data_IF_685954008843
#
_entry.id   IF_685954008843
#
_cell.length_a   1.000
_cell.length_b   1.000
_cell.length_c   1.000
_cell.angle_alpha   90.00
_cell.angle_beta   90.00
_cell.angle_gamma   90.00
#
_symmetry.space_group_name_H-M   'P 1'
#
loop_
_entity.id
_entity.type
_entity.pdbx_description
1 polymer ?
#
# COMPACT_ATOMS: atom_id res chain seq x y z
N UNK A 1 6.20 19.28 -45.95
CA UNK A 1 5.50 20.00 -44.73
C UNK A 1 5.17 21.34 -45.23
N UNK A 2 3.43 20.72 -44.26
CA UNK A 2 2.78 22.52 -44.79
C UNK A 2 2.48 22.59 -43.32
N UNK A 3 3.07 24.26 -43.20
CA UNK A 3 2.95 24.44 -41.77
C UNK A 3 1.47 25.37 -41.57
N UNK A 4 0.76 25.33 -40.89
CA UNK A 4 -0.46 25.94 -40.63
C UNK A 4 -0.14 27.04 -40.36
N UNK A 5 0.23 27.73 -41.92
CA UNK A 5 -0.45 29.42 -42.05
C UNK A 5 -1.62 30.00 -41.55
N UNK A 6 -1.53 30.28 -39.90
CA UNK A 6 -2.83 31.39 -39.93
C UNK A 6 -2.81 31.96 -40.72
N UNK A 7 -4.12 32.28 -41.35
CA UNK A 7 -4.72 32.71 -42.48
C UNK A 7 -4.54 34.41 -42.09
N UNK A 8 -3.78 34.92 -40.70
CA UNK A 8 -3.74 35.87 -40.03
C UNK A 8 -2.38 36.14 -39.85
N UNK A 9 -1.73 36.83 -40.15
CA UNK A 9 0.17 37.74 -39.68
C UNK A 9 0.15 38.06 -38.30
N UNK A 10 -1.25 38.45 -37.50
CA UNK A 10 -1.46 38.07 -36.06
C UNK A 10 -1.00 37.18 -35.14
N UNK A 11 -1.43 36.09 -35.50
CA UNK A 11 -1.33 34.91 -34.89
C UNK A 11 0.52 34.71 -34.59
N UNK A 12 0.98 34.74 -35.32
CA UNK A 12 3.07 34.53 -35.25
C UNK A 12 3.78 35.45 -34.65
N UNK A 13 2.81 37.09 -34.19
CA UNK A 13 3.27 38.09 -33.49
C UNK A 13 2.85 38.08 -32.16
N UNK A 14 1.48 37.77 -32.03
CA UNK A 14 1.02 37.78 -30.64
C UNK A 14 1.76 36.34 -29.90
N UNK A 15 1.75 35.50 -30.39
CA UNK A 15 2.69 33.84 -30.37
C UNK A 15 3.73 33.89 -29.42
N UNK A 16 4.81 34.92 -30.18
CA UNK A 16 6.34 35.04 -29.92
C UNK A 16 5.93 36.01 -28.94
N UNK A 17 5.43 36.93 -28.45
CA UNK A 17 5.19 37.92 -26.88
C UNK A 17 4.63 37.09 -26.19
N UNK A 18 3.97 36.06 -26.29
CA UNK A 18 3.13 35.09 -25.40
C UNK A 18 3.91 33.57 -25.15
N UNK A 19 5.25 33.34 -25.87
CA UNK A 19 5.68 32.10 -25.59
C UNK A 19 4.48 30.92 -26.33
N UNK A 20 3.27 31.44 -26.91
CA UNK A 20 2.54 30.48 -27.70
C UNK A 20 3.26 29.75 -29.05
N UNK A 21 3.04 28.46 -29.58
CA UNK A 21 3.11 28.78 -31.27
C UNK A 21 2.51 27.50 -30.92
N UNK A 22 1.63 27.86 -32.33
CA UNK A 22 0.69 27.23 -33.32
C UNK A 22 1.45 26.18 -34.48
N UNK A 23 1.43 24.91 -34.37
CA UNK A 23 2.07 23.67 -35.93
C UNK A 23 1.44 23.30 -36.17
N UNK A 24 1.19 23.39 -37.23
CA UNK A 24 0.24 22.18 -37.96
C UNK A 24 1.08 21.26 -39.44
N UNK A 25 1.85 20.30 -39.69
CA UNK A 25 1.99 19.93 -40.60
C UNK A 25 3.56 19.67 -40.21
N UNK A 26 4.34 18.45 -40.74
CA UNK A 26 5.70 17.87 -40.35
C UNK A 26 6.86 19.03 -41.22
N UNK A 27 7.17 19.32 -39.94
CA UNK A 27 8.45 20.09 -40.24
C UNK A 27 8.38 21.14 -38.71
N UNK A 28 8.10 20.85 -37.56
CA UNK A 28 8.11 21.28 -35.87
C UNK A 28 9.88 22.10 -35.43
N UNK A 29 10.54 21.14 -35.81
CA UNK A 29 12.36 21.37 -35.87
C UNK A 29 12.52 22.27 -36.54
N UNK A 30 12.60 22.81 -37.93
CA UNK A 30 12.93 23.35 -38.43
C UNK A 30 12.41 25.30 -38.16
N UNK A 31 11.08 25.23 -37.51
CA UNK A 31 10.50 26.52 -36.84
C UNK A 31 10.40 26.56 -35.31
N UNK A 32 10.78 25.89 -34.65
CA UNK A 32 10.93 25.87 -33.13
C UNK A 32 11.92 26.73 -32.93
N UNK A 33 11.47 28.22 -31.77
CA UNK A 33 12.18 29.00 -31.07
C UNK A 33 13.68 28.72 -30.70
N UNK A 34 14.57 29.80 -31.38
CA UNK A 34 16.00 29.47 -30.64
C UNK A 34 15.82 29.76 -29.08
N UNK A 35 14.92 30.62 -28.65
CA UNK A 35 14.61 30.80 -27.38
C UNK A 35 14.48 29.57 -26.37
N UNK A 36 14.41 29.10 -25.85
CA UNK A 36 13.97 28.15 -24.21
C UNK A 36 12.26 28.45 -24.46
N UNK A 37 11.49 26.92 -24.84
CA UNK A 37 10.21 27.06 -24.79
C UNK A 37 9.33 26.89 -23.59
N UNK A 38 8.94 28.07 -23.42
CA UNK A 38 7.83 28.31 -22.10
C UNK A 38 6.35 27.75 -22.26
N UNK A 39 5.85 27.67 -23.44
CA UNK A 39 4.36 27.48 -23.46
C UNK A 39 4.40 26.79 -25.26
N UNK A 40 3.95 25.70 -25.53
CA UNK A 40 3.49 25.23 -26.94
C UNK A 40 2.69 24.81 -27.05
N UNK A 41 1.83 25.29 -27.62
CA UNK A 41 0.55 24.07 -28.35
C UNK A 41 0.77 23.45 -29.67
N UNK A 42 0.95 22.36 -29.66
CA UNK A 42 0.53 21.58 -31.33
C UNK A 42 -0.69 21.10 -31.64
N UNK A 43 -1.20 21.78 -32.95
CA UNK A 43 -2.37 21.53 -33.92
C UNK A 43 -2.00 20.63 -35.27
N UNK A 44 -2.28 19.49 -35.54
CA UNK A 44 -1.86 18.43 -36.68
C UNK A 44 -3.08 18.53 -37.38
N UNK A 45 -3.28 18.83 -38.62
CA UNK A 45 -4.06 18.73 -39.72
C UNK A 45 -4.64 18.07 -40.59
N UNK A 46 -5.58 17.31 -41.18
CA UNK A 46 -5.30 16.37 -42.01
C UNK A 46 -5.13 15.00 -41.66
N UNK A 47 -4.10 14.42 -42.32
CA UNK A 47 -3.27 13.12 -42.47
C UNK A 47 -1.75 13.48 -42.06
N UNK A 48 -1.44 14.64 -41.24
CA UNK A 48 -0.48 15.32 -40.58
C UNK A 48 -0.22 14.45 -39.79
N UNK A 49 1.18 14.16 -38.97
CA UNK A 49 1.37 13.92 -37.54
C UNK A 49 2.99 14.16 -37.09
N UNK A 50 2.73 14.80 -36.03
CA UNK A 50 3.75 14.67 -35.22
C UNK A 50 5.09 13.68 -34.82
N UNK A 51 6.24 14.15 -35.21
CA UNK A 51 7.57 12.93 -35.30
C UNK A 51 7.86 12.52 -34.20
N UNK A 52 8.60 11.38 -34.08
CA UNK A 52 9.75 11.12 -32.36
C UNK A 52 10.66 12.25 -32.74
N UNK A 53 11.19 12.83 -34.00
CA UNK A 53 12.52 13.69 -34.34
C UNK A 53 11.90 15.20 -33.02
N UNK A 54 10.72 15.59 -33.84
CA UNK A 54 10.07 16.56 -33.98
C UNK A 54 10.08 17.17 -31.96
N UNK A 55 9.22 15.93 -31.31
CA UNK A 55 9.26 15.48 -30.17
C UNK A 55 10.37 15.62 -29.02
N UNK A 56 11.24 14.88 -29.71
CA UNK A 56 12.85 14.95 -28.97
C UNK A 56 13.42 16.65 -29.59
N UNK A 57 13.16 16.86 -30.49
CA UNK A 57 13.21 18.54 -30.17
C UNK A 57 12.61 19.39 -29.26
N UNK A 58 11.58 19.80 -29.19
CA UNK A 58 10.72 20.26 -28.34
C UNK A 58 11.33 19.60 -26.51
N UNK A 59 11.42 18.62 -26.26
CA UNK A 59 11.52 18.14 -25.20
C UNK A 59 13.10 18.58 -24.74
N UNK A 60 13.84 18.90 -26.14
CA UNK A 60 15.50 19.76 -25.81
C UNK A 60 15.56 20.79 -25.59
N UNK A 61 13.95 21.47 -25.58
CA UNK A 61 14.58 23.34 -26.04
C UNK A 61 13.71 23.44 -24.75
N UNK A 62 13.11 23.15 -23.42
CA UNK A 62 12.16 23.67 -22.56
C UNK A 62 12.94 24.58 -21.77
N UNK A 63 11.84 25.51 -21.78
CA UNK A 63 12.53 26.91 -20.54
C UNK A 63 11.96 26.12 -19.22
N UNK A 64 12.31 27.01 -18.15
CA UNK A 64 11.74 26.75 -16.60
C UNK A 64 10.17 26.35 -16.99
N UNK A 65 9.42 26.04 -15.91
CA UNK A 65 7.98 26.00 -16.22
C UNK A 65 7.16 25.47 -17.42
N UNK A 66 7.65 25.06 -18.46
CA UNK A 66 7.40 24.64 -19.03
C UNK A 66 6.33 24.08 -19.53
N UNK A 67 5.20 24.25 -20.51
CA UNK A 67 3.59 23.67 -20.36
C UNK A 67 3.49 23.64 -21.94
N UNK A 68 3.71 22.18 -22.34
CA UNK A 68 3.31 21.43 -23.60
C UNK A 68 1.76 20.71 -23.95
N UNK A 69 1.26 21.53 -24.73
CA UNK A 69 0.09 20.83 -24.94
C UNK A 69 -0.31 20.44 -26.78
N UNK A 70 -0.01 18.75 -26.64
CA UNK A 70 -0.40 17.96 -27.77
C UNK A 70 -1.92 17.45 -27.97
N UNK A 71 -2.38 17.72 -26.95
CA UNK A 71 -3.63 17.43 -27.55
C UNK A 71 -4.61 17.43 -28.07
N UNK A 72 -4.39 18.10 -29.53
CA UNK A 72 -5.36 18.33 -30.60
C UNK A 72 -4.10 17.43 -31.74
N UNK A 73 -3.29 17.63 -31.59
CA UNK A 73 -1.98 16.95 -32.44
C UNK A 73 -2.47 15.61 -32.24
N UNK A 74 -2.21 14.64 -33.63
CA UNK A 74 -1.95 13.15 -34.03
C UNK A 74 -0.12 12.75 -33.85
N UNK A 75 0.10 12.02 -33.29
CA UNK A 75 1.88 11.32 -33.32
C UNK A 75 1.93 10.40 -33.92
N UNK A 76 3.00 10.42 -35.15
CA UNK A 76 3.36 9.12 -35.53
C UNK A 76 2.63 7.63 -35.65
N UNK A 77 2.85 7.77 -34.33
CA UNK A 77 2.71 6.13 -33.58
C UNK A 77 1.72 6.37 -32.69
N UNK A 78 1.16 5.08 -32.04
CA UNK A 78 0.21 5.43 -30.88
C UNK A 78 1.07 5.05 -29.68
N UNK A 79 2.26 4.83 -29.42
CA UNK A 79 3.17 4.59 -28.61
C UNK A 79 3.79 5.97 -28.29
N UNK A 80 4.25 6.80 -26.98
CA UNK A 80 4.16 7.78 -26.38
C UNK A 80 5.89 7.54 -25.92
N UNK A 81 7.35 8.17 -26.36
CA UNK A 81 8.36 7.70 -26.82
C UNK A 81 8.73 8.63 -25.48
N UNK A 82 10.01 8.11 -24.82
CA UNK A 82 11.13 8.53 -23.23
C UNK A 82 11.40 9.84 -23.13
N UNK A 83 11.28 10.72 -24.46
CA UNK A 83 12.02 12.23 -24.74
C UNK A 83 12.34 12.70 -23.62
N UNK A 84 10.72 12.83 -22.84
CA UNK A 84 10.76 13.65 -21.58
C UNK A 84 11.43 13.20 -20.31
N UNK A 85 12.42 12.26 -20.55
CA UNK A 85 12.97 11.78 -18.98
C UNK A 85 13.95 12.44 -18.64
N UNK A 86 13.32 12.90 -17.45
CA UNK A 86 14.70 13.79 -16.45
C UNK A 86 14.54 15.38 -16.87
N UNK A 87 13.19 15.44 -17.65
CA UNK A 87 13.18 17.10 -18.06
C UNK A 87 12.35 17.55 -16.71
N UNK A 88 13.43 18.05 -16.24
CA UNK A 88 12.92 19.40 -14.36
C UNK A 88 12.52 20.15 -15.20
N UNK A 89 12.77 21.25 -16.20
CA UNK A 89 11.94 21.82 -16.81
C UNK A 89 10.56 22.32 -16.74
N UNK A 90 10.04 20.79 -17.26
CA UNK A 90 8.54 20.36 -17.60
C UNK A 90 7.55 20.68 -16.65
N UNK A 91 6.89 21.39 -16.27
CA UNK A 91 5.58 21.70 -15.71
C UNK A 91 4.40 20.83 -16.05
N UNK A 92 3.90 21.30 -17.15
CA UNK A 92 2.51 20.41 -17.52
C UNK A 92 2.90 19.99 -19.12
N UNK A 93 1.87 18.84 -19.52
CA UNK A 93 1.82 18.68 -20.56
C UNK A 93 0.52 18.23 -21.09
N UNK A 94 -0.48 18.28 -22.12
CA UNK A 94 -1.13 17.15 -22.58
C UNK A 94 -0.52 16.04 -23.63
N UNK A 95 -0.56 14.53 -23.77
CA UNK A 95 -0.54 13.98 -24.82
C UNK A 95 -1.31 14.41 -26.34
N UNK A 96 -0.34 13.88 -26.98
CA UNK A 96 -1.24 13.54 -28.23
C UNK A 96 -2.74 12.74 -28.30
N UNK A 97 -3.51 13.00 -29.26
CA UNK A 97 -4.90 12.34 -29.09
C UNK A 97 -5.12 11.16 -29.69
N UNK A 98 -3.92 9.95 -30.42
CA UNK A 98 -3.73 8.71 -30.36
C UNK A 98 -2.86 8.31 -29.60
N UNK A 99 -2.10 8.51 -28.77
CA UNK A 99 -1.82 7.82 -27.69
C UNK A 99 -2.47 6.66 -27.45
N UNK A 100 -2.19 5.61 -27.00
CA UNK A 100 -2.49 4.22 -26.41
C UNK A 100 -1.53 3.48 -25.52
N UNK A 101 -0.22 3.78 -25.71
CA UNK A 101 0.86 2.90 -24.76
C UNK A 101 2.01 3.97 -24.58
N UNK A 102 2.84 3.44 -23.88
CA UNK A 102 4.25 3.88 -23.56
C UNK A 102 5.46 3.19 -24.21
N UNK A 103 6.10 3.69 -24.67
CA UNK A 103 7.11 3.09 -25.41
C UNK A 103 8.14 2.10 -24.09
N UNK A 104 8.49 1.07 -23.82
CA UNK A 104 8.80 -0.19 -23.16
C UNK A 104 9.62 0.66 -22.52
N UNK A 105 10.04 1.09 -21.01
CA UNK A 105 11.05 1.42 -20.47
C UNK A 105 12.27 0.41 -19.81
N UNK A 106 12.91 1.29 -19.56
CA UNK A 106 14.54 0.39 -19.01
C UNK A 106 14.29 0.45 -17.74
N UNK A 107 15.06 0.31 -16.07
CA UNK A 107 14.92 0.33 -15.12
C UNK A 107 14.84 1.60 -14.69
N UNK A 108 15.94 2.40 -15.14
CA UNK A 108 15.92 4.20 -14.93
C UNK A 108 15.55 5.08 -16.19
N UNK A 109 14.41 4.58 -16.86
CA UNK A 109 13.90 5.30 -17.77
C UNK A 109 12.52 5.15 -17.75
N UNK A 110 11.96 5.95 -18.46
CA UNK A 110 10.01 5.97 -18.59
C UNK A 110 9.92 7.65 -18.98
N UNK A 111 8.73 7.81 -19.86
CA UNK A 111 8.49 8.68 -20.61
C UNK A 111 8.65 10.07 -19.75
N UNK A 112 8.25 9.80 -18.27
CA UNK A 112 8.09 11.54 -17.54
C UNK A 112 9.25 10.90 -16.66
N UNK A 113 9.75 9.66 -16.78
CA UNK A 113 11.05 9.34 -15.28
C UNK A 113 11.73 10.69 -14.79
N UNK A 114 11.12 10.98 -13.44
CA UNK A 114 12.03 11.82 -12.98
C UNK A 114 12.03 13.40 -13.41
N UNK A 115 10.72 14.05 -13.73
CA UNK A 115 10.36 15.24 -14.13
C UNK A 115 9.87 15.38 -13.04
N UNK A 116 10.67 16.02 -12.20
CA UNK A 116 10.59 16.32 -10.88
C UNK A 116 9.50 17.59 -10.51
N UNK A 117 9.42 18.28 -11.76
CA UNK A 117 8.52 19.77 -11.30
C UNK A 117 7.07 19.28 -11.97
N UNK A 118 7.02 18.14 -12.63
CA UNK A 118 5.78 18.31 -13.22
C UNK A 118 4.60 18.00 -12.35
N UNK A 119 3.82 18.84 -12.51
CA UNK A 119 2.51 18.87 -11.79
C UNK A 119 1.00 18.17 -12.36
N UNK A 120 0.90 18.28 -13.81
CA UNK A 120 0.19 18.36 -14.32
C UNK A 120 -0.02 17.30 -15.85
N UNK A 121 -0.76 16.48 -16.07
CA UNK A 121 -0.87 15.28 -17.07
C UNK A 121 -2.18 15.06 -17.54
N UNK A 122 -2.19 15.77 -18.72
CA UNK A 122 -4.06 15.24 -19.40
C UNK A 122 -3.67 13.93 -20.55
N UNK A 123 -4.42 12.97 -20.37
CA UNK A 123 -4.32 11.90 -21.35
C UNK A 123 -5.36 11.93 -22.15
N UNK A 124 -5.30 11.27 -23.44
CA UNK A 124 -6.03 11.00 -24.68
C UNK A 124 -7.26 9.81 -23.97
N UNK A 125 -8.30 10.29 -24.69
CA UNK A 125 -9.69 9.27 -23.99
C UNK A 125 -9.18 7.48 -24.66
N UNK A 126 -7.97 7.21 -25.67
CA UNK A 126 -7.77 6.35 -25.88
C UNK A 126 -6.64 5.09 -25.37
N UNK A 127 -6.22 6.00 -24.27
CA UNK A 127 -4.78 5.38 -23.74
C UNK A 127 -5.23 4.37 -22.82
N UNK A 128 -4.54 2.99 -23.01
CA UNK A 128 -5.15 1.44 -22.84
C UNK A 128 -4.08 1.42 -21.36
N UNK A 129 -3.03 1.98 -21.60
CA UNK A 129 -1.56 1.41 -20.47
C UNK A 129 -0.92 2.48 -20.25
N UNK A 130 -0.81 2.73 -18.91
CA UNK A 130 0.80 3.25 -18.10
C UNK A 130 1.72 2.22 -17.83
N UNK A 131 2.95 2.63 -19.09
CA UNK A 131 4.08 2.07 -18.76
C UNK A 131 5.15 1.73 -17.83
N UNK A 132 6.16 1.04 -17.69
CA UNK A 132 6.53 0.94 -16.74
C UNK A 132 7.59 2.11 -15.96
N UNK A 133 7.53 2.65 -15.02
CA UNK A 133 8.44 3.79 -14.52
C UNK A 133 7.89 5.41 -15.37
N UNK A 134 7.13 5.19 -15.87
CA UNK A 134 6.08 6.02 -16.45
C UNK A 134 6.40 7.84 -15.72
N UNK A 135 5.86 7.97 -14.72
CA UNK A 135 5.44 8.80 -14.29
C UNK A 135 6.78 8.87 -12.57
N UNK A 136 7.63 7.99 -12.73
CA UNK A 136 8.41 7.70 -11.37
C UNK A 136 9.37 9.04 -11.14
N UNK A 137 9.78 8.91 -9.97
CA UNK A 137 9.84 10.64 -8.87
C UNK A 137 9.41 11.57 -9.82
N UNK A 138 8.40 11.79 -10.13
CA UNK A 138 7.50 12.88 -10.85
C UNK A 138 6.95 13.43 -9.30
N UNK A 139 8.09 14.01 -8.57
CA UNK A 139 7.57 14.62 -7.39
C UNK A 139 6.57 15.84 -6.89
N UNK A 140 6.59 16.63 -7.90
CA UNK A 140 5.48 17.62 -7.84
C UNK A 140 4.47 17.03 -8.40
N UNK A 141 3.60 15.97 -9.02
CA UNK A 141 2.61 15.73 -9.26
C UNK A 141 1.53 15.74 -8.37
N UNK A 142 0.57 16.57 -8.56
CA UNK A 142 -0.72 16.34 -7.35
C UNK A 142 -1.84 15.72 -7.48
N UNK A 143 -1.98 15.43 -9.02
CA UNK A 143 -3.17 14.83 -9.71
C UNK A 143 -2.90 14.26 -10.80
N UNK A 144 -3.63 12.91 -10.83
CA UNK A 144 -3.94 12.19 -11.93
C UNK A 144 -5.54 11.74 -12.25
N UNK A 145 -5.95 12.12 -13.39
CA UNK A 145 -7.10 11.80 -14.41
C UNK A 145 -6.85 10.44 -15.25
N UNK A 146 -6.88 9.24 -14.65
CA UNK A 146 -6.81 8.12 -15.14
C UNK A 146 -8.01 7.89 -16.20
N UNK A 147 -7.89 7.88 -18.10
CA UNK A 147 -8.79 7.90 -18.52
C UNK A 147 -9.80 6.33 -18.08
N UNK A 148 -10.87 6.21 -18.56
CA UNK A 148 -11.68 4.82 -18.19
C UNK A 148 -11.21 3.58 -19.58
N UNK A 149 -10.70 4.00 -20.26
CA UNK A 149 -9.88 3.18 -21.25
C UNK A 149 -8.60 2.25 -20.81
N UNK A 150 -8.04 3.01 -19.74
CA UNK A 150 -7.04 1.98 -18.94
C UNK A 150 -7.32 0.56 -18.29
N UNK A 151 -6.49 -0.06 -18.61
CA UNK A 151 -6.68 -1.48 -18.68
C UNK A 151 -5.33 -1.93 -17.66
N UNK A 152 -4.28 -1.62 -18.30
CA UNK A 152 -2.97 -1.39 -17.44
C UNK A 152 -1.96 -0.72 -16.74
N UNK A 153 -2.02 -0.67 -15.96
CA UNK A 153 -1.17 -0.03 -15.10
C UNK A 153 0.12 -0.74 -14.49
N UNK A 154 1.78 -0.44 -14.88
CA UNK A 154 2.83 -1.49 -15.22
C UNK A 154 4.15 -0.88 -13.23
N UNK A 155 4.43 -1.44 -13.20
CA UNK A 155 5.38 -1.15 -12.25
C UNK A 155 6.32 -0.26 -11.49
N UNK A 156 6.43 0.46 -10.95
CA UNK A 156 6.91 1.58 -10.44
C UNK A 156 6.44 3.13 -11.11
N UNK A 157 5.05 2.78 -11.89
CA UNK A 157 4.48 3.59 -12.61
C UNK A 157 4.46 5.11 -11.80
N UNK A 158 4.14 5.55 -10.78
CA UNK A 158 3.76 6.34 -9.88
C UNK A 158 4.62 6.39 -8.52
N UNK A 159 5.53 5.38 -8.51
CA UNK A 159 6.80 5.07 -7.73
C UNK A 159 7.11 7.00 -7.14
N UNK A 160 7.11 7.28 -6.10
CA UNK A 160 7.67 8.57 -5.92
C UNK A 160 7.07 9.72 -6.37
N UNK A 161 5.72 10.08 -6.60
CA UNK A 161 5.32 10.86 -6.45
C UNK A 161 4.40 11.79 -5.16
N UNK A 162 5.23 12.09 -4.87
CA UNK A 162 5.24 12.55 -3.28
C UNK A 162 4.20 13.73 -3.10
N UNK A 163 3.42 14.62 -3.98
CA UNK A 163 2.59 15.10 -3.76
C UNK A 163 1.04 14.95 -4.49
N UNK A 164 1.15 13.17 -5.04
CA UNK A 164 -0.13 12.99 -5.02
C UNK A 164 -1.18 12.37 -4.45
N UNK A 165 -2.01 13.22 -4.31
CA UNK A 165 -3.34 13.40 -3.35
C UNK A 165 -4.39 12.12 -3.66
N UNK A 166 -4.67 12.07 -4.67
CA UNK A 166 -5.62 10.85 -5.22
C UNK A 166 -5.92 10.61 -6.04
N UNK A 167 -6.25 9.17 -6.58
CA UNK A 167 -6.26 8.54 -7.71
C UNK A 167 -7.75 7.28 -7.73
N UNK A 168 -8.06 7.59 -9.08
CA UNK A 168 -9.10 6.69 -9.10
C UNK A 168 -8.89 5.60 -10.40
N UNK A 169 -8.70 4.17 -10.02
CA UNK A 169 -8.25 3.24 -10.60
C UNK A 169 -9.68 3.14 -11.39
N UNK A 170 -9.15 3.05 -12.70
CA UNK A 170 -10.44 2.72 -13.75
C UNK A 170 -10.90 1.15 -13.60
N UNK A 171 -12.26 1.06 -13.64
CA UNK A 171 -13.10 -0.43 -14.02
C UNK A 171 -12.28 -1.01 -15.29
N UNK A 172 -11.93 -2.20 -15.11
CA UNK A 172 -11.28 -2.70 -16.01
C UNK A 172 -9.91 -3.19 -15.92
N UNK A 173 -9.30 -2.83 -14.93
CA UNK A 173 -8.34 -2.61 -14.05
C UNK A 173 -8.24 -4.16 -13.33
N UNK A 174 -7.30 -5.48 -13.41
CA UNK A 174 -7.65 -6.02 -12.73
C UNK A 174 -6.01 -6.48 -11.91
N UNK A 175 -5.19 -5.79 -11.66
CA UNK A 175 -4.35 -5.88 -11.24
C UNK A 175 -3.39 -4.72 -10.70
N UNK A 176 -3.13 -4.18 -9.29
CA UNK A 176 -2.23 -2.90 -8.97
C UNK A 176 -0.71 -4.13 -9.03
N UNK A 177 0.35 -3.32 -9.77
CA UNK A 177 1.44 -4.07 -10.11
C UNK A 177 2.17 -3.74 -8.58
N UNK A 178 3.14 -4.79 -8.27
CA UNK A 178 3.97 -4.12 -7.53
C UNK A 178 4.94 -2.23 -6.84
N UNK A 179 4.96 -2.37 -6.34
CA UNK A 179 5.52 -0.88 -6.29
C UNK A 179 4.82 0.41 -7.04
N UNK A 180 3.52 0.40 -7.64
CA UNK A 180 2.83 0.99 -8.03
C UNK A 180 3.08 2.38 -7.80
N UNK A 181 2.29 2.64 -6.48
CA UNK A 181 2.53 4.11 -5.73
C UNK A 181 3.25 3.72 -4.59
N UNK A 182 4.40 3.40 -4.63
CA UNK A 182 5.42 3.23 -2.82
C UNK A 182 5.96 4.40 -3.05
N UNK A 183 5.96 5.15 -1.86
CA UNK A 183 6.20 6.76 -1.65
C UNK A 183 5.64 7.53 -1.91
N UNK A 184 4.34 7.40 -2.27
CA UNK A 184 3.58 8.94 -2.59
C UNK A 184 3.31 9.18 -1.44
N UNK A 185 3.90 9.63 -0.41
CA UNK A 185 3.67 10.12 0.71
C UNK A 185 2.30 11.13 1.32
N UNK A 186 2.29 11.74 0.10
CA UNK A 186 0.88 13.12 0.22
C UNK A 186 -0.36 11.96 -0.35
N UNK A 187 -0.51 10.82 -0.90
CA UNK A 187 -1.34 10.02 -1.24
C UNK A 187 -2.55 9.62 -0.12
N UNK A 188 -3.31 9.88 0.14
CA UNK A 188 -4.74 9.81 0.76
C UNK A 188 -5.84 9.40 0.46
N UNK A 189 -6.07 9.32 -1.00
CA UNK A 189 -7.32 8.82 -1.30
C UNK A 189 -7.15 7.97 -2.39
N UNK A 190 -7.66 5.96 -2.31
CA UNK A 190 -7.67 5.78 -3.89
C UNK A 190 -8.79 5.09 -3.57
N UNK A 191 -9.44 5.20 -5.03
CA UNK A 191 -10.43 4.14 -5.30
C UNK A 191 -10.03 2.89 -6.15
N UNK A 192 -10.46 2.11 -5.57
CA UNK A 192 -10.24 0.45 -6.77
C UNK A 192 -11.44 0.12 -6.66
N UNK A 193 -11.00 -0.48 -8.18
CA UNK A 193 -12.12 -0.84 -9.10
C UNK A 193 -12.15 -2.15 -8.76
N UNK A 194 -14.27 -2.86 -8.89
CA UNK A 194 -14.65 -3.68 -9.09
C UNK A 194 -14.43 -4.59 -9.59
N UNK A 195 -12.89 -4.89 -10.41
CA UNK A 195 -12.82 -5.80 -11.16
C UNK A 195 -11.54 -6.07 -10.46
N UNK A 196 -10.80 -5.47 -9.75
CA UNK A 196 -9.42 -5.90 -9.00
C UNK A 196 -9.48 -6.96 -8.25
N UNK A 197 -7.95 -8.23 -9.33
CA UNK A 197 -8.20 -9.17 -8.59
C UNK A 197 -6.93 -9.30 -8.03
N UNK A 198 -5.73 -8.60 -7.99
CA UNK A 198 -4.58 -8.60 -6.69
C UNK A 198 -3.96 -7.65 -7.25
N UNK A 199 -3.80 -7.38 -5.96
CA UNK A 199 -2.62 -6.26 -5.45
C UNK A 199 -0.91 -6.70 -5.31
N UNK A 200 -0.23 -6.07 -5.86
CA UNK A 200 1.40 -6.68 -6.12
C UNK A 200 2.17 -5.89 -4.56
N UNK A 201 3.13 -6.70 -4.47
CA UNK A 201 3.75 -6.33 -3.41
C UNK A 201 4.55 -4.62 -3.45
N UNK A 202 4.44 -3.80 -2.23
CA UNK A 202 4.84 -2.70 -1.91
C UNK A 202 4.03 -1.44 -2.56
N UNK A 203 2.71 -2.35 -3.28
CA UNK A 203 2.06 -1.06 -4.22
C UNK A 203 1.60 -0.06 -3.49
N UNK A 204 1.27 -0.02 -2.35
CA UNK A 204 1.21 1.11 -1.35
C UNK A 204 1.99 1.81 -0.68
N UNK A 205 3.26 1.03 -0.40
CA UNK A 205 4.37 1.22 0.86
C UNK A 205 4.59 2.80 1.13
N UNK A 206 4.48 3.56 2.11
CA UNK A 206 4.53 4.73 2.71
C UNK A 206 3.66 5.69 1.93
N UNK A 207 2.27 5.60 1.59
CA UNK A 207 1.73 6.36 1.51
C UNK A 207 1.05 7.05 2.51
N UNK A 208 0.35 8.42 2.69
CA UNK A 208 -0.46 8.62 2.92
C UNK A 208 -1.82 8.68 3.84
N UNK A 209 -2.55 7.44 3.30
CA UNK A 209 -3.70 6.66 3.29
C UNK A 209 -3.91 6.66 4.50
N UNK A 210 -5.42 6.98 5.05
CA UNK A 210 -5.63 6.85 6.12
C UNK A 210 -6.57 6.23 5.98
N UNK A 211 -7.49 5.77 5.32
CA UNK A 211 -8.42 4.13 5.04
C UNK A 211 -8.46 3.74 3.50
N UNK A 212 -8.33 2.10 3.26
CA UNK A 212 -8.75 1.84 2.53
C UNK A 212 -9.39 0.41 2.44
N UNK A 213 -10.62 0.20 1.59
CA UNK A 213 -11.27 -0.84 1.14
C UNK A 213 -11.08 -1.46 0.13
N UNK A 214 -10.85 -2.53 0.22
CA UNK A 214 -10.30 -4.17 -0.67
C UNK A 214 -11.74 -4.61 -1.31
N UNK A 215 -11.74 -4.62 -2.81
CA UNK A 215 -12.79 -4.86 -2.90
C UNK A 215 -12.93 -6.42 -3.07
N UNK A 216 -14.12 -6.94 -2.67
CA UNK A 216 -14.51 -8.27 -2.36
C UNK A 216 -14.00 -9.68 -3.79
N UNK A 217 -14.00 -8.54 -4.39
CA UNK A 217 -12.97 -9.27 -5.80
C UNK A 217 -11.73 -9.76 -6.05
N UNK A 218 -10.77 -9.18 -5.12
CA UNK A 218 -8.93 -9.31 -4.39
C UNK A 218 -9.27 -10.79 -3.91
N UNK A 219 -8.59 -11.63 -4.70
CA UNK A 219 -8.41 -13.13 -3.51
C UNK A 219 -6.49 -12.69 -3.83
N UNK A 220 -5.81 -12.20 -3.91
CA UNK A 220 -4.43 -12.40 -3.70
C UNK A 220 -3.87 -10.66 -3.49
N UNK A 221 -3.15 -10.73 -2.18
CA UNK A 221 -2.39 -9.31 -2.03
C UNK A 221 -0.87 -9.97 -1.67
N UNK A 222 -0.35 -9.22 -2.18
CA UNK A 222 1.16 -9.62 -1.71
C UNK A 222 1.88 -9.29 -0.55
N UNK A 223 3.30 -9.33 -0.47
CA UNK A 223 4.06 -9.06 0.81
C UNK A 223 3.84 -6.89 1.02
N UNK A 224 3.96 -6.41 1.69
CA UNK A 224 4.54 -5.20 2.03
C UNK A 224 3.64 -3.94 1.86
N UNK A 225 2.64 -4.40 1.01
CA UNK A 225 1.74 -3.50 0.31
C UNK A 225 0.97 -2.02 1.17
N UNK A 226 0.97 -2.24 2.61
CA UNK A 226 0.59 -1.50 3.29
C UNK A 226 2.05 -1.00 4.35
N UNK A 227 2.89 -1.31 4.30
CA UNK A 227 3.94 -1.15 5.42
C UNK A 227 4.53 0.32 5.01
N UNK A 228 4.77 0.74 6.28
CA UNK A 228 4.93 1.88 6.47
C UNK A 228 4.03 2.99 6.05
N UNK A 229 2.75 2.82 5.87
CA UNK A 229 1.45 3.27 5.91
C UNK A 229 0.96 4.00 7.59
N UNK A 230 1.95 5.29 7.82
CA UNK A 230 1.62 6.00 9.15
C UNK A 230 0.72 6.45 9.59
N UNK A 231 -0.37 6.82 8.59
CA UNK A 231 -1.40 7.24 8.49
C UNK A 231 -2.74 6.63 8.69
N UNK A 232 -2.57 4.77 8.18
CA UNK A 232 -3.13 4.52 7.91
C UNK A 232 -4.43 3.80 9.38
N UNK A 233 -5.64 4.62 9.58
CA UNK A 233 -6.33 4.13 10.68
C UNK A 233 -7.30 2.90 10.14
N UNK A 234 -7.76 2.34 9.50
CA UNK A 234 -8.69 1.10 8.55
C UNK A 234 -8.09 0.75 7.62
N UNK A 235 -8.71 -0.40 7.77
CA UNK A 235 -8.36 -0.98 6.45
C UNK A 235 -9.62 -2.47 6.84
N UNK A 236 -10.18 -2.58 5.31
CA UNK A 236 -10.86 -3.29 5.03
C UNK A 236 -10.62 -4.77 4.10
N UNK A 237 -10.73 -5.67 4.83
CA UNK A 237 -10.38 -6.81 3.85
C UNK A 237 -11.32 -7.25 3.38
N UNK A 238 -11.38 -8.40 2.25
CA UNK A 238 -12.38 -9.01 1.36
C UNK A 238 -12.69 -10.78 2.23
N UNK A 239 -13.73 -10.99 2.66
CA UNK A 239 -14.53 -11.63 3.20
C UNK A 239 -13.62 -13.30 2.68
N UNK A 240 -13.84 -13.56 1.49
CA UNK A 240 -12.74 -14.51 0.81
C UNK A 240 -11.29 -14.64 1.10
N UNK A 241 -10.69 -13.49 1.24
CA UNK A 241 -9.06 -13.83 1.64
C UNK A 241 -8.25 -14.99 2.88
N UNK A 242 -8.29 -15.88 2.39
CA UNK A 242 -7.57 -17.11 3.03
C UNK A 242 -6.16 -16.63 3.76
N UNK A 243 -5.70 -15.95 3.32
CA UNK A 243 -4.23 -15.40 3.75
C UNK A 243 -4.02 -14.14 4.30
N UNK A 244 -2.95 -13.47 5.14
CA UNK A 244 -2.80 -11.63 5.26
C UNK A 244 -1.23 -12.68 5.24
N UNK A 245 -0.76 -11.80 4.19
CA UNK A 245 0.62 -12.10 4.03
C UNK A 245 1.76 -11.24 4.76
N UNK A 246 2.93 -11.34 4.81
CA UNK A 246 3.99 -11.15 5.23
C UNK A 246 4.33 -9.52 5.11
N UNK A 247 4.62 -8.67 6.66
CA UNK A 247 4.76 -7.24 6.22
C UNK A 247 3.86 -6.28 6.34
N UNK A 248 2.49 -6.91 5.81
CA UNK A 248 0.97 -6.36 5.46
C UNK A 248 1.04 -4.97 5.90
N UNK A 249 0.77 -4.70 6.91
CA UNK A 249 0.85 -3.08 7.53
C UNK A 249 1.96 -3.48 8.60
N UNK A 250 2.87 -3.64 8.38
CA UNK A 250 4.27 -3.27 9.19
C UNK A 250 4.40 -1.86 9.54
N UNK A 251 4.60 -1.66 10.62
CA UNK A 251 4.61 -0.02 11.28
C UNK A 251 3.58 0.72 10.44
N UNK A 252 2.18 0.01 10.69
CA UNK A 252 0.69 1.28 10.10
C UNK A 252 0.81 1.76 11.41
N UNK A 253 1.46 2.38 12.25
CA UNK A 253 1.37 3.30 13.78
C UNK A 253 0.45 3.90 14.16
N UNK A 254 -0.37 4.20 12.92
CA UNK A 254 -2.13 4.56 13.62
C UNK A 254 -3.24 4.00 13.57
N UNK A 255 -2.71 2.58 12.96
CA UNK A 255 -4.08 1.48 12.68
C UNK A 255 -4.65 1.33 13.73
N UNK A 256 -5.95 1.29 13.52
CA UNK A 256 -6.89 1.28 14.98
C UNK A 256 -7.84 -0.09 14.72
N UNK A 257 -8.63 -0.15 13.67
CA UNK A 257 -9.26 -1.42 13.25
C UNK A 257 -9.04 -1.90 11.91
N UNK A 258 -9.33 -3.45 11.82
CA UNK A 258 -9.10 -4.38 11.07
C UNK A 258 -10.62 -4.85 10.47
N UNK A 259 -11.04 -5.56 9.84
CA UNK A 259 -11.68 -6.81 9.91
C UNK A 259 -10.90 -8.11 9.69
N UNK A 260 -10.72 -9.11 10.58
CA UNK A 260 -10.42 -10.46 9.92
C UNK A 260 -11.67 -11.13 9.49
N UNK A 261 -11.11 -11.74 7.85
CA UNK A 261 -11.44 -12.16 7.02
C UNK A 261 -12.30 -13.05 7.80
N UNK A 262 -13.41 -14.02 7.24
CA UNK A 262 -13.99 -15.01 7.73
C UNK A 262 -13.35 -16.69 7.57
N UNK A 263 -12.68 -16.17 6.61
CA UNK A 263 -11.99 -17.59 5.88
C UNK A 263 -10.58 -17.64 6.29
N UNK A 264 -10.18 -16.78 7.00
CA UNK A 264 -8.68 -16.55 7.23
C UNK A 264 -8.11 -17.76 7.84
N UNK A 265 -6.88 -18.06 7.12
CA UNK A 265 -6.25 -19.51 7.93
C UNK A 265 -4.72 -19.06 8.05
N UNK A 266 -3.78 -17.77 7.55
CA UNK A 266 -2.82 -17.60 8.42
C UNK A 266 -2.73 -16.10 8.38
N UNK A 267 -1.72 -15.76 8.72
CA UNK A 267 -0.89 -14.58 9.64
C UNK A 267 0.40 -14.70 9.18
N UNK A 268 0.98 -14.19 8.09
CA UNK A 268 2.51 -13.94 7.78
C UNK A 268 3.42 -13.12 8.60
N UNK A 269 4.53 -13.85 8.37
CA UNK A 269 5.71 -12.27 9.19
C UNK A 269 5.46 -11.35 9.23
N UNK A 270 5.51 -10.97 10.38
CA UNK A 270 5.47 -9.11 10.79
C UNK A 270 3.80 -8.17 10.11
N UNK A 271 3.16 -9.08 9.73
CA UNK A 271 2.18 -8.47 9.10
C UNK A 271 1.28 -7.30 9.90
N UNK A 272 1.13 -7.08 11.27
CA UNK A 272 0.73 -6.23 11.74
C UNK A 272 1.81 -5.47 12.74
N UNK A 273 3.04 -5.71 13.10
CA UNK A 273 4.27 -5.95 13.52
C UNK A 273 3.62 -4.17 13.96
N UNK A 274 4.29 -3.26 15.13
CA UNK A 274 4.48 -1.82 15.39
C UNK A 274 3.35 -1.59 15.02
N UNK A 275 1.89 -2.12 14.87
CA UNK A 275 0.46 -1.36 15.00
C UNK A 275 0.21 -0.83 16.10
N UNK A 276 0.75 -0.21 16.93
CA UNK A 276 1.31 -0.04 18.34
C UNK A 276 -0.32 0.73 18.62
N UNK A 277 -1.56 0.94 18.02
CA UNK A 277 -2.97 1.70 17.78
C UNK A 277 -4.02 0.76 17.62
N UNK A 278 -3.54 -0.78 17.38
CA UNK A 278 -4.72 -1.68 17.10
C UNK A 278 -4.95 -2.39 18.44
N UNK A 279 -6.35 -2.34 18.22
CA UNK A 279 -6.95 -2.76 19.14
C UNK A 279 -7.38 -4.65 19.00
N UNK A 280 -8.27 -4.94 20.02
CA UNK A 280 -8.56 -5.93 20.32
C UNK A 280 -8.92 -6.71 19.00
N UNK A 281 -8.30 -7.76 18.30
CA UNK A 281 -9.47 -8.58 16.92
C UNK A 281 -9.49 -9.91 17.56
N UNK A 282 -10.95 -10.07 16.73
CA UNK A 282 -11.41 -11.48 17.08
C UNK A 282 -10.76 -12.12 16.11
N UNK A 283 -10.21 -13.53 16.21
CA UNK A 283 -9.73 -14.46 15.11
C UNK A 283 -10.43 -15.41 14.15
N UNK A 284 -10.87 -15.70 13.22
CA UNK A 284 -11.67 -16.50 12.89
C UNK A 284 -10.81 -18.38 13.37
N UNK A 285 -12.11 -19.33 13.17
CA UNK A 285 -12.02 -20.36 14.05
C UNK A 285 -11.26 -21.17 12.79
N UNK A 286 -11.52 -20.75 11.86
CA UNK A 286 -10.38 -20.79 10.29
C UNK A 286 -8.89 -20.72 10.92
N UNK A 287 -8.80 -20.41 11.23
CA UNK A 287 -7.15 -19.51 11.85
C UNK A 287 -6.55 -20.81 11.67
N UNK A 288 -5.35 -21.06 11.39
CA UNK A 288 -4.52 -22.32 11.33
C UNK A 288 -3.17 -21.71 12.32
N UNK A 289 -2.33 -20.83 11.65
CA UNK A 289 -1.21 -20.36 11.80
C UNK A 289 -1.16 -18.18 12.16
N UNK A 290 -0.63 -17.97 13.23
CA UNK A 290 0.24 -16.73 13.13
C UNK A 290 1.78 -17.16 13.20
N UNK A 291 2.03 -16.43 12.43
CA UNK A 291 3.97 -16.81 11.75
C UNK A 291 4.47 -15.30 13.07
N UNK A 292 5.98 -15.17 12.95
CA UNK A 292 6.75 -15.04 13.57
C UNK A 292 6.50 -13.37 13.89
N UNK A 293 6.31 -12.91 14.72
CA UNK A 293 6.19 -11.41 14.86
C UNK A 293 4.78 -10.61 14.35
N UNK A 294 3.93 -11.46 13.74
CA UNK A 294 2.88 -10.48 13.03
C UNK A 294 1.65 -10.08 14.04
N UNK A 295 1.60 -9.92 15.22
CA UNK A 295 1.08 -8.99 15.87
C UNK A 295 1.90 -8.13 17.12
N UNK A 296 3.32 -8.10 16.63
CA UNK A 296 4.71 -7.60 17.90
C UNK A 296 4.03 -6.62 17.90
N UNK A 297 4.21 -5.73 19.04
CA UNK A 297 4.15 -4.05 19.34
C UNK A 297 2.81 -3.87 18.49
N UNK A 298 2.23 -4.71 18.94
CA UNK A 298 0.46 -4.11 19.30
C UNK A 298 0.21 -3.75 20.60
N UNK A 299 0.67 -2.56 21.02
CA UNK A 299 0.85 -2.05 22.43
C UNK A 299 -0.76 -2.07 22.90
N UNK A 300 -1.51 -2.01 21.69
CA UNK A 300 -2.96 -1.50 22.18
C UNK A 300 -4.32 -2.48 22.64
N UNK A 301 -3.55 -3.95 22.29
CA UNK A 301 -4.22 -4.76 22.89
C UNK A 301 -4.38 -5.00 24.69
N UNK A 302 -5.23 -4.91 25.01
CA UNK A 302 -6.05 -5.20 26.14
C UNK A 302 -6.22 -6.71 26.03
N UNK A 303 -6.25 -7.35 25.43
CA UNK A 303 -7.07 -8.67 25.49
C UNK A 303 -6.81 -9.73 23.92
N UNK A 304 -6.17 -10.61 24.29
CA UNK A 304 -5.78 -12.16 23.20
C UNK A 304 -6.67 -13.07 23.63
N UNK A 305 -7.47 -13.90 22.62
CA UNK A 305 -7.79 -14.79 22.49
C UNK A 305 -7.37 -15.65 21.23
N UNK A 306 -7.13 -16.69 21.68
CA UNK A 306 -6.66 -17.73 20.46
C UNK A 306 -6.49 -19.36 20.70
N UNK A 307 -7.02 -19.79 20.02
CA UNK A 307 -7.25 -21.04 19.87
C UNK A 307 -6.41 -22.07 18.44
N UNK A 308 -5.05 -22.28 18.06
CA UNK A 308 -4.79 -22.53 17.12
C UNK A 308 -3.36 -23.04 17.74
N UNK A 309 -2.93 -24.47 17.09
CA UNK A 309 -2.05 -25.76 17.33
C UNK A 309 -0.79 -24.76 18.05
N UNK A 310 -0.10 -23.90 17.30
CA UNK A 310 0.90 -23.32 17.62
C UNK A 310 1.28 -21.97 17.66
N UNK A 311 1.57 -20.95 18.94
CA UNK A 311 1.70 -19.88 18.91
C UNK A 311 3.06 -19.65 18.06
N UNK A 312 3.28 -18.71 17.21
CA UNK A 312 5.12 -18.56 16.87
C UNK A 312 5.93 -17.61 17.82
N UNK A 313 7.23 -17.87 17.45
CA UNK A 313 7.97 -16.50 18.50
C UNK A 313 7.53 -14.95 17.80
N UNK A 314 7.80 -14.45 18.70
CA UNK A 314 7.68 -13.37 19.59
C UNK A 314 5.75 -12.82 19.02
N UNK A 315 5.12 -13.87 18.30
CA UNK A 315 4.00 -13.49 18.01
C UNK A 315 3.17 -12.21 18.84
N UNK A 316 3.27 -11.92 19.95
CA UNK A 316 2.57 -11.21 20.76
C UNK A 316 3.73 -10.17 21.22
N UNK A 317 5.08 -10.27 21.11
CA UNK A 317 5.87 -9.79 21.64
C UNK A 317 5.29 -7.97 22.07
N UNK A 318 6.03 -8.14 23.58
CA UNK A 318 5.91 -5.90 23.47
C UNK A 318 4.42 -5.77 23.20
N UNK A 319 3.50 -6.38 23.68
CA UNK A 319 1.93 -6.28 23.52
C UNK A 319 1.94 -5.70 25.37
N UNK A 320 2.12 -4.44 25.58
CA UNK A 320 2.28 -4.37 26.66
C UNK A 320 1.20 -3.92 27.93
N UNK A 321 -0.02 -3.45 27.34
CA UNK A 321 -1.35 -3.87 27.80
C UNK A 321 -2.15 -4.58 27.81
N UNK A 322 -1.76 -5.57 27.43
CA UNK A 322 -2.98 -7.13 27.36
C UNK A 322 -3.16 -7.42 29.04
N UNK A 323 -4.06 -7.29 29.33
CA UNK A 323 -4.07 -7.76 31.35
C UNK A 323 -5.17 -9.36 30.90
N UNK A 324 -5.44 -9.84 30.17
CA UNK A 324 -5.72 -11.45 29.93
C UNK A 324 -5.41 -11.49 28.59
N UNK A 325 -5.11 -13.60 28.47
CA UNK A 325 -4.72 -13.87 27.50
C UNK A 325 -5.45 -15.28 27.49
N UNK A 326 -6.26 -15.67 26.63
CA UNK A 326 -7.22 -16.57 26.77
C UNK A 326 -6.64 -17.92 25.58
N UNK A 327 -6.10 -18.99 25.96
CA UNK A 327 -5.62 -20.11 25.24
C UNK A 327 -6.33 -21.09 25.10
N UNK A 328 -7.26 -21.53 23.66
CA UNK A 328 -7.81 -22.29 23.50
C UNK A 328 -7.19 -23.90 23.58
N UNK A 329 -8.36 -24.80 23.69
CA UNK A 329 -7.76 -26.40 23.73
C UNK A 329 -6.85 -27.13 22.84
N UNK A 330 -7.37 -26.33 21.40
CA UNK A 330 -6.03 -26.86 20.44
C UNK A 330 -4.67 -26.42 20.85
N UNK A 331 -4.11 -25.69 21.38
CA UNK A 331 -3.17 -25.03 21.39
C UNK A 331 -1.83 -26.24 22.38
N UNK A 332 -0.91 -26.56 22.11
CA UNK A 332 -0.16 -27.35 21.60
C UNK A 332 1.43 -26.51 22.27
N UNK A 333 1.71 -25.32 21.85
CA UNK A 333 2.82 -24.67 21.60
C UNK A 333 3.05 -23.27 21.77
N UNK A 334 4.06 -22.47 22.75
CA UNK A 334 3.81 -21.38 22.22
C UNK A 334 5.26 -21.22 22.03
N UNK A 335 5.68 -20.43 21.15
CA UNK A 335 7.46 -20.19 20.98
C UNK A 335 7.94 -19.12 21.42
N UNK A 336 9.18 -18.64 21.04
CA UNK A 336 9.74 -18.01 22.19
C UNK A 336 9.66 -16.79 22.08
N UNK A 337 9.60 -16.03 23.25
CA UNK A 337 9.34 -14.70 23.36
C UNK A 337 7.93 -14.24 23.04
N UNK A 338 7.29 -15.27 22.83
CA UNK A 338 5.65 -15.31 21.93
C UNK A 338 4.75 -13.81 23.03
N UNK A 339 5.07 -14.03 24.22
CA UNK A 339 4.14 -12.85 25.14
C UNK A 339 5.06 -12.00 26.14
N UNK A 340 6.40 -12.05 25.72
CA UNK A 340 7.34 -11.45 26.04
C UNK A 340 7.13 -9.94 26.26
N UNK A 341 7.39 -9.14 27.28
CA UNK A 341 6.87 -8.07 27.87
C UNK A 341 5.43 -7.38 28.08
N UNK A 342 4.54 -8.70 28.01
CA UNK A 342 3.17 -7.83 28.49
C UNK A 342 2.73 -7.36 29.56
N UNK A 343 3.57 -6.56 30.33
CA UNK A 343 3.89 -6.15 31.15
C UNK A 343 2.66 -5.80 32.51
N UNK A 344 1.37 -5.95 31.64
CA UNK A 344 0.23 -5.69 32.71
C UNK A 344 -0.71 -6.81 32.33
N UNK A 345 -0.32 -7.80 32.12
CA UNK A 345 -0.70 -9.36 32.14
C UNK A 345 -0.84 -10.09 33.59
N UNK A 346 -2.81 -9.99 33.65
CA UNK A 346 -2.79 -10.55 35.17
C UNK A 346 -3.35 -11.75 35.23
N UNK A 347 -4.13 -11.62 34.27
CA UNK A 347 -4.90 -13.38 33.78
C UNK A 347 -4.43 -14.27 32.76
N UNK A 348 -4.21 -15.15 32.43
CA UNK A 348 -3.80 -16.31 31.54
C UNK A 348 -5.06 -17.24 31.48
N UNK A 349 -5.86 -17.81 31.02
CA UNK A 349 -6.59 -18.76 30.74
C UNK A 349 -5.96 -19.51 29.58
N UNK A 350 -5.69 -21.29 30.09
CA UNK A 350 -5.46 -22.09 29.19
C UNK A 350 -5.96 -23.37 29.63
N UNK A 351 -7.21 -23.98 28.05
CA UNK A 351 -8.19 -24.43 28.13
C UNK A 351 -7.69 -25.85 27.82
N UNK A 352 -6.14 -26.14 27.32
CA UNK A 352 -5.89 -27.32 26.80
C UNK A 352 -5.66 -28.73 28.11
N UNK A 353 -5.78 -29.44 28.16
CA UNK A 353 -5.69 -30.70 29.12
C UNK A 353 -4.60 -31.01 29.21
N UNK A 354 -3.70 -31.42 28.57
CA UNK A 354 -2.28 -31.08 28.33
C UNK A 354 -1.96 -29.58 28.88
N UNK A 355 -0.41 -29.40 29.16
CA UNK A 355 0.13 -28.54 29.16
C UNK A 355 1.24 -27.80 27.74
N UNK A 356 0.34 -26.90 27.53
CA UNK A 356 1.53 -26.40 26.13
C UNK A 356 3.11 -26.13 26.34
N UNK A 357 3.71 -26.94 24.97
CA UNK A 357 5.38 -26.42 25.65
C UNK A 357 5.49 -25.22 25.37
N UNK A 358 6.31 -24.23 26.20
CA UNK A 358 6.93 -23.40 26.52
C UNK A 358 8.24 -23.28 25.36
N UNK A 359 8.54 -22.06 24.21
CA UNK A 359 9.89 -21.59 24.34
C UNK A 359 10.65 -20.73 25.23
N UNK A 360 11.48 -20.28 24.84
CA UNK A 360 12.36 -19.58 26.16
C UNK A 360 11.78 -18.64 26.26
N UNK A 361 11.51 -17.93 27.48
CA UNK A 361 10.84 -16.72 27.87
C UNK A 361 9.54 -16.35 26.99
N UNK A 362 9.07 -17.34 26.87
CA UNK A 362 7.57 -17.72 26.35
C UNK A 362 6.77 -16.19 27.15
N UNK A 363 6.59 -15.88 28.39
CA UNK A 363 5.98 -14.93 28.90
C UNK A 363 6.94 -14.03 29.89
N UNK A 364 8.48 -13.82 29.30
CA UNK A 364 9.40 -13.29 29.99
C UNK A 364 8.64 -11.29 30.45
N UNK A 365 9.23 -12.06 31.43
CA UNK A 365 8.39 -10.15 31.97
C UNK A 365 7.02 -10.19 32.44
N UNK A 366 6.20 -11.38 31.79
CA UNK A 366 4.71 -11.15 32.09
C UNK A 366 4.55 -10.24 33.35
N UNK A 367 3.27 -9.50 33.35
CA UNK A 367 2.85 -8.97 34.65
C UNK A 367 3.56 -8.27 35.58
N UNK A 368 4.66 -7.75 34.83
CA UNK A 368 5.91 -7.18 35.68
C UNK A 368 5.59 -5.75 36.54
N UNK A 369 4.14 -5.61 35.68
CA UNK A 369 3.59 -3.70 36.64
C UNK A 369 2.43 -4.30 37.21
N UNK A 370 2.19 -5.49 37.59
CA UNK A 370 0.67 -6.00 38.20
C UNK A 370 1.05 -5.94 39.77
N UNK A 371 0.73 -4.94 40.32
CA UNK A 371 0.62 -4.61 41.80
C UNK A 371 -0.31 -5.64 42.52
N UNK A 372 -1.67 -6.46 41.71
CA UNK A 372 -2.43 -7.28 42.35
C UNK A 372 -2.18 -8.82 42.18
N UNK A 373 -3.11 -9.92 42.39
CA UNK A 373 -2.73 -11.16 42.55
C UNK A 373 -3.16 -11.42 40.89
N UNK A 374 -1.74 -12.36 40.38
CA UNK A 374 -1.92 -12.69 39.00
C UNK A 374 -2.44 -14.19 38.74
N UNK A 375 -3.11 -14.55 38.16
CA UNK A 375 -4.13 -16.15 38.09
C UNK A 375 -3.60 -16.65 37.15
N UNK A 376 -3.29 -17.98 37.21
CA UNK A 376 -3.70 -18.76 35.79
C UNK A 376 -4.44 -20.32 35.98
N UNK A 377 -5.22 -19.94 34.88
CA UNK A 377 -6.72 -20.84 35.14
C UNK A 377 -5.91 -21.86 34.24
N UNK A 378 -6.55 -23.20 34.50
CA UNK A 378 -6.37 -24.42 34.07
C UNK A 378 -7.32 -25.03 34.25
N UNK A 379 -7.58 -26.56 33.52
CA UNK A 379 -8.25 -27.39 33.71
C UNK A 379 -7.73 -28.26 35.11
N UNK A 380 -8.66 -28.37 36.86
CA UNK A 380 -8.38 -28.82 37.54
C UNK A 380 -7.79 -29.96 37.79
N UNK A 381 -8.41 -31.20 36.69
CA UNK A 381 -7.27 -32.29 36.24
C UNK A 381 -5.92 -32.40 35.99
N UNK A 382 -5.37 -31.25 36.07
CA UNK A 382 -4.28 -30.77 34.76
C UNK A 382 -3.29 -30.22 35.98
N UNK A 383 -3.62 -29.88 36.86
CA UNK A 383 -2.77 -29.10 38.31
C UNK A 383 -1.25 -29.25 37.82
N UNK A 384 -1.09 -30.64 38.29
CA UNK A 384 0.36 -31.24 38.59
C UNK A 384 1.10 -31.10 37.12
N UNK A 385 0.35 -31.50 35.68
CA UNK A 385 0.90 -31.19 34.41
C UNK A 385 1.46 -29.65 34.53
N UNK A 386 0.81 -28.52 34.47
CA UNK A 386 1.33 -27.01 34.70
C UNK A 386 2.29 -26.48 35.50
N UNK A 387 1.70 -27.24 36.45
CA UNK A 387 2.50 -26.75 37.76
C UNK A 387 3.93 -27.48 37.57
N UNK A 388 4.46 -28.16 36.98
CA UNK A 388 5.76 -29.06 36.09
C UNK A 388 6.25 -28.31 35.21
N UNK A 389 5.50 -28.42 34.14
CA UNK A 389 5.53 -27.49 32.69
C UNK A 389 5.81 -26.04 32.53
N UNK A 390 4.91 -25.29 33.60
CA UNK A 390 4.67 -23.73 33.28
C UNK A 390 5.78 -23.05 34.44
N UNK A 391 6.95 -23.63 35.08
CA UNK A 391 7.42 -23.23 36.29
C UNK A 391 7.88 -21.43 36.07
N UNK A 392 7.91 -21.44 34.06
CA UNK A 392 8.44 -20.08 34.45
C UNK A 392 7.26 -18.83 34.36
N UNK A 393 6.36 -19.61 34.35
CA UNK A 393 5.19 -18.41 35.02
C UNK A 393 4.60 -18.69 35.95
N UNK A 394 5.02 -19.82 36.83
CA UNK A 394 4.15 -20.01 38.25
C UNK A 394 5.33 -19.17 39.16
N UNK A 395 6.69 -19.17 38.52
CA UNK A 395 7.57 -18.62 39.57
C UNK A 395 7.87 -17.08 39.07
N UNK A 396 6.96 -16.27 38.11
CA UNK A 396 6.54 -15.14 38.15
C UNK A 396 5.61 -14.38 39.01
N UNK A 397 4.79 -14.93 39.63
CA UNK A 397 4.22 -15.32 41.27
C UNK A 397 2.52 -15.46 40.17
N UNK A 398 2.49 -16.26 38.97
CA UNK A 398 1.24 -16.63 38.74
C UNK A 398 0.38 -17.99 39.69
N UNK A 399 -0.78 -18.05 40.09
CA UNK A 399 -1.61 -18.46 41.08
C UNK A 399 -2.19 -19.74 39.83
N UNK A 400 -2.22 -20.95 40.38
CA UNK A 400 -3.03 -22.00 39.40
C UNK A 400 -4.31 -21.76 40.13
N UNK A 401 -5.57 -21.69 39.51
CA UNK A 401 -6.91 -22.06 39.48
C UNK A 401 -7.83 -23.14 38.84
N UNK A 402 -8.51 -23.34 39.27
CA UNK A 402 -9.53 -24.55 38.50
C UNK A 402 -10.57 -23.47 37.51
N UNK A 403 -10.22 -23.47 36.06
CA UNK A 403 -10.95 -22.67 35.01
C UNK A 403 -12.72 -22.63 35.64
N UNK A 404 -13.08 -23.69 36.18
CA UNK A 404 -14.60 -23.39 36.59
C UNK A 404 -14.71 -22.47 37.83
N UNK A 405 -14.28 -21.86 38.21
CA UNK A 405 -13.93 -20.84 39.62
C UNK A 405 -14.08 -19.43 38.79
N UNK A 406 -13.27 -19.41 37.24
CA UNK A 406 -13.20 -18.20 36.83
C UNK A 406 -14.59 -17.21 36.32
N UNK A 407 -14.25 -15.93 37.19
CA UNK A 407 -15.73 -15.13 36.94
C UNK A 407 -15.45 -14.28 35.95
N UNK A 408 -16.50 -14.70 34.69
CA UNK A 408 -16.27 -14.05 33.68
C UNK A 408 -17.13 -12.96 33.70
N UNK A 409 -16.43 -11.88 33.83
CA UNK A 409 -16.64 -10.45 34.13
C UNK A 409 -17.41 -10.06 32.64
N UNK A 410 -17.57 -10.08 31.35
CA UNK A 410 -17.88 -9.89 30.21
C UNK A 410 -18.60 -10.79 29.19
N UNK A 411 -19.54 -11.31 29.92
CA UNK A 411 -20.86 -11.95 29.20
C UNK A 411 -20.24 -12.82 27.68
N UNK A 412 -18.76 -13.40 27.68
CA UNK A 412 -18.56 -13.91 26.30
C UNK A 412 -18.75 -15.49 26.53
N UNK A 413 -19.87 -16.01 26.36
CA UNK A 413 -19.83 -17.08 26.68
C UNK A 413 -19.01 -17.72 24.74
N UNK A 414 -17.97 -19.04 25.22
CA UNK A 414 -17.83 -19.49 24.01
C UNK A 414 -18.80 -20.64 24.51
N UNK A 415 -20.26 -20.85 23.28
CA UNK A 415 -20.91 -22.22 23.26
C UNK A 415 -20.02 -23.31 22.95
N UNK A 416 -19.85 -24.89 23.89
CA UNK A 416 -19.50 -25.83 23.28
C UNK A 416 -19.97 -26.40 22.43
#
# INVERSE_FOLDING_TARGET
GHTLRLSTQIAKADCKSSGAFFMTEAGVAEELPTEPIGYLKVVTLGESTLSAEELTSIAGNLANGAVIDLGEATFATTEFPMDFTRKTNLQEIALPRNIQTFTPSTYNSGAFYGCENLTRVTFPEGLTAIGQNCFRNCAKLESIELPSSVRTLDIYAFYGCKLLTSVVIPEGVEAIPRFLFDSCTALTDVTLPSTLKSIGAEAFEATGLEEITIPESVTTIESSVFKNCKSLERIQFPDALTAIPANLCNACSALTTINMPSKLETVGNDAFYNCGKLQDVTFPETLKSLDERSFGGCSAFTRIIIDIPAIANYAFWNCANVTSIDLGEKVTSIGRNAFISASNLQTITCRAENAPSLGNSAFGSAGSKVEGAKILYVPAASYDTYETAWTDVTSQGYALQDINDQQLTDGIYYRA
#
